data_IF_878523923168
#
_entry.id   IF_878523923168
#
_cell.length_a   1.000
_cell.length_b   1.000
_cell.length_c   1.000
_cell.angle_alpha   90.00
_cell.angle_beta   90.00
_cell.angle_gamma   90.00
#
_symmetry.space_group_name_H-M   'P 1'
#
loop_
_entity.id
_entity.type
_entity.pdbx_description
1 polymer ?
#
# COMPACT_ATOMS: atom_id res chain seq x y z
N UNK A 1 30.35 -39.57 -40.50
CA UNK A 1 29.64 -38.33 -40.73
C UNK A 1 28.62 -37.77 -40.18
N UNK A 2 29.05 -36.89 -39.25
CA UNK A 2 27.57 -35.84 -38.70
C UNK A 2 26.81 -35.15 -39.47
N UNK A 3 25.46 -35.79 -39.54
CA UNK A 3 25.00 -34.67 -40.50
C UNK A 3 25.09 -33.15 -39.88
N UNK A 4 24.90 -32.22 -40.96
CA UNK A 4 25.38 -30.55 -41.33
C UNK A 4 24.03 -30.36 -40.58
N UNK A 5 22.89 -30.85 -40.17
CA UNK A 5 21.30 -30.99 -40.13
C UNK A 5 21.24 -31.01 -38.81
N UNK A 6 22.17 -32.13 -37.78
CA UNK A 6 22.64 -32.52 -36.67
C UNK A 6 23.34 -31.47 -35.89
N UNK A 7 24.47 -30.78 -36.35
CA UNK A 7 24.90 -29.55 -35.87
C UNK A 7 24.21 -28.40 -35.54
N UNK A 8 23.23 -28.15 -36.30
CA UNK A 8 22.80 -26.55 -36.36
C UNK A 8 21.61 -27.16 -35.58
N UNK A 9 21.07 -28.49 -35.24
CA UNK A 9 20.18 -28.75 -34.05
C UNK A 9 20.72 -28.79 -32.94
N UNK A 10 22.08 -29.00 -32.83
CA UNK A 10 22.69 -29.01 -31.50
C UNK A 10 22.98 -27.88 -30.83
N UNK A 11 23.75 -26.52 -32.41
CA UNK A 11 23.76 -25.49 -31.23
C UNK A 11 22.31 -24.62 -31.03
N UNK A 12 21.18 -24.83 -32.10
CA UNK A 12 20.15 -24.78 -31.86
C UNK A 12 19.55 -24.29 -30.28
N UNK A 13 19.54 -26.04 -29.99
CA UNK A 13 19.21 -26.42 -28.88
C UNK A 13 20.23 -25.81 -27.40
N UNK A 14 21.50 -25.94 -27.80
CA UNK A 14 22.17 -24.67 -26.90
C UNK A 14 22.20 -23.26 -26.66
N UNK A 15 21.62 -23.08 -27.68
CA UNK A 15 21.49 -21.40 -27.76
C UNK A 15 20.22 -21.10 -26.85
N UNK A 16 19.34 -22.14 -26.60
CA UNK A 16 17.53 -21.99 -26.11
C UNK A 16 18.48 -22.54 -24.47
N UNK A 17 19.26 -23.78 -24.15
CA UNK A 17 19.15 -23.99 -22.84
C UNK A 17 19.97 -22.53 -22.32
N UNK A 18 21.10 -22.11 -23.03
CA UNK A 18 22.02 -20.87 -22.92
C UNK A 18 20.91 -19.46 -22.34
N UNK A 19 20.26 -19.45 -23.09
CA UNK A 19 18.81 -18.44 -23.23
C UNK A 19 17.95 -18.77 -21.86
N UNK A 20 17.88 -19.63 -21.68
CA UNK A 20 16.54 -19.56 -20.42
C UNK A 20 17.18 -19.73 -19.13
N UNK A 21 18.75 -20.43 -19.49
CA UNK A 21 19.57 -19.96 -18.21
C UNK A 21 20.02 -18.88 -17.97
N UNK A 22 20.52 -17.85 -18.58
CA UNK A 22 20.61 -16.33 -18.40
C UNK A 22 19.27 -15.74 -18.24
N UNK A 23 17.84 -16.28 -18.42
CA UNK A 23 17.06 -15.87 -17.84
C UNK A 23 17.00 -16.19 -16.43
N UNK A 24 17.38 -17.13 -15.68
CA UNK A 24 16.60 -17.53 -14.90
C UNK A 24 17.60 -17.14 -13.99
N UNK A 25 19.06 -16.61 -14.34
CA UNK A 25 20.26 -16.15 -13.71
C UNK A 25 19.87 -14.50 -13.15
N UNK A 26 19.17 -14.33 -14.43
CA UNK A 26 18.39 -13.13 -13.96
C UNK A 26 18.11 -12.57 -12.97
N UNK A 27 16.65 -13.92 -13.26
CA UNK A 27 15.33 -13.57 -12.38
C UNK A 27 16.32 -14.16 -11.07
N UNK A 28 16.92 -14.98 -10.53
CA UNK A 28 18.04 -15.18 -9.69
C UNK A 28 18.53 -13.62 -8.51
N UNK A 29 19.34 -13.23 -9.74
CA UNK A 29 19.96 -12.16 -9.84
C UNK A 29 19.63 -10.36 -9.09
N UNK A 30 17.84 -10.05 -9.13
CA UNK A 30 17.12 -9.05 -8.72
C UNK A 30 16.60 -9.47 -7.14
N UNK A 31 16.84 -8.65 -6.38
CA UNK A 31 16.72 -7.96 -4.90
C UNK A 31 15.42 -7.86 -4.94
N UNK A 32 15.03 -9.05 -3.85
CA UNK A 32 13.34 -8.65 -3.37
C UNK A 32 12.77 -7.78 -3.26
N UNK A 33 13.47 -6.42 -2.85
CA UNK A 33 13.61 -4.94 -2.59
C UNK A 33 14.87 -4.52 -2.45
N UNK A 34 14.40 -3.32 -2.96
CA UNK A 34 15.57 -2.25 -2.89
C UNK A 34 15.61 -0.84 -2.63
N UNK A 35 16.55 -0.13 -2.40
CA UNK A 35 15.90 1.35 -2.11
C UNK A 35 16.92 2.03 -2.59
N UNK A 36 16.31 3.31 -4.12
CA UNK A 36 16.93 3.72 -4.64
C UNK A 36 17.97 4.65 -4.29
N UNK A 37 19.16 5.39 -4.87
CA UNK A 37 19.45 6.36 -4.12
C UNK A 37 18.97 7.88 -3.67
N UNK A 38 17.83 8.14 -4.42
CA UNK A 38 17.07 8.73 -4.19
C UNK A 38 16.30 8.67 -3.02
N UNK A 39 16.45 7.50 -2.29
CA UNK A 39 15.17 6.91 -0.93
C UNK A 39 14.01 6.13 -1.15
N UNK A 40 13.86 5.70 -2.78
CA UNK A 40 12.53 5.60 -3.11
C UNK A 40 12.67 3.83 -3.02
N UNK A 41 11.73 3.15 -2.26
CA UNK A 41 11.15 2.20 -2.21
C UNK A 41 10.79 1.38 -3.44
N UNK A 42 11.90 -0.12 -4.02
CA UNK A 42 11.19 -0.46 -5.31
C UNK A 42 10.97 -2.78 -4.99
N UNK A 43 9.51 -2.80 -5.44
CA UNK A 43 9.30 -4.12 -4.98
C UNK A 43 9.12 -4.79 -6.93
N UNK A 44 9.65 -5.60 -6.99
CA UNK A 44 9.17 -6.67 -8.46
C UNK A 44 7.71 -6.67 -7.97
N UNK A 45 7.02 -7.01 -9.48
CA UNK A 45 5.40 -7.42 -9.26
C UNK A 45 5.34 -8.60 -8.44
N UNK A 46 4.17 -8.79 -7.30
CA UNK A 46 4.23 -9.12 -6.64
C UNK A 46 2.83 -10.13 -6.78
N UNK A 47 2.39 -11.38 -7.06
CA UNK A 47 1.48 -12.23 -7.43
C UNK A 47 1.44 -13.30 -5.86
N UNK A 48 0.70 -12.94 -4.80
CA UNK A 48 0.93 -13.65 -3.94
C UNK A 48 -0.37 -14.84 -3.67
N UNK A 49 0.14 -16.03 -3.40
CA UNK A 49 -0.79 -17.12 -2.59
C UNK A 49 -1.69 -16.59 -2.09
N UNK A 50 -2.75 -16.97 -1.86
CA UNK A 50 -4.04 -16.69 -0.95
C UNK A 50 -4.73 -17.58 -0.73
N UNK A 51 -5.62 -17.38 0.31
CA UNK A 51 -6.58 -18.83 0.69
C UNK A 51 -7.61 -17.87 1.24
N UNK A 52 -9.28 -17.83 0.49
CA UNK A 52 -10.60 -17.40 1.08
C UNK A 52 -11.04 -18.05 1.95
N UNK A 53 -11.41 -17.73 3.43
CA UNK A 53 -12.37 -18.48 3.57
C UNK A 53 -13.67 -17.85 4.28
N UNK A 54 -15.18 -18.01 3.76
CA UNK A 54 -16.04 -17.41 3.70
C UNK A 54 -16.90 -17.49 5.65
N UNK A 55 -16.91 -16.49 6.72
CA UNK A 55 -17.09 -15.84 7.65
C UNK A 55 -18.52 -15.73 8.13
N UNK A 56 -18.88 -14.55 7.05
CA UNK A 56 -20.71 -13.97 6.89
C UNK A 56 -20.58 -13.67 5.36
N UNK A 57 -22.34 -14.53 5.31
CA UNK A 57 -23.20 -14.28 4.32
C UNK A 57 -24.35 -13.45 4.99
N UNK A 58 -24.82 -11.92 3.91
CA UNK A 58 -25.92 -11.67 4.19
C UNK A 58 -26.72 -11.33 3.12
N UNK A 59 -27.92 -10.26 3.17
CA UNK A 59 -28.52 -9.65 1.51
C UNK A 59 -27.28 -8.67 1.11
N UNK A 60 -27.08 -8.09 1.94
CA UNK A 60 -26.00 -6.89 1.36
C UNK A 60 -24.38 -7.46 1.20
N UNK A 61 -24.25 -8.37 1.91
CA UNK A 61 -23.04 -8.24 1.64
C UNK A 61 -21.84 -9.41 2.12
N UNK A 62 -21.00 -9.74 1.43
CA UNK A 62 -19.98 -11.40 2.17
C UNK A 62 -18.60 -10.28 3.39
N UNK A 63 -18.78 -11.29 4.14
CA UNK A 63 -17.16 -11.05 4.55
C UNK A 63 -16.58 -12.35 4.99
N UNK A 64 -15.51 -12.08 4.35
CA UNK A 64 -14.23 -13.55 4.19
C UNK A 64 -13.21 -12.88 5.02
N UNK A 65 -12.24 -13.84 5.80
CA UNK A 65 -10.90 -14.20 6.15
C UNK A 65 -10.04 -14.06 4.41
N UNK A 66 -8.94 -13.96 4.64
CA UNK A 66 -7.87 -13.95 3.46
C UNK A 66 -6.52 -14.07 3.87
N UNK A 67 -5.96 -15.05 3.68
CA UNK A 67 -4.68 -15.35 4.40
C UNK A 67 -3.50 -15.36 3.24
N UNK A 68 -2.68 -14.11 3.29
CA UNK A 68 -1.99 -13.97 1.53
C UNK A 68 -0.27 -14.40 2.40
N UNK A 69 0.39 -14.63 1.43
CA UNK A 69 1.73 -14.65 1.61
C UNK A 69 2.44 -13.50 1.17
N UNK A 70 2.91 -12.74 2.48
CA UNK A 70 4.25 -11.69 2.04
C UNK A 70 4.84 -11.31 2.59
N UNK A 71 6.26 -10.84 2.06
CA UNK A 71 7.55 -11.05 2.20
C UNK A 71 8.06 -12.82 3.24
N UNK A 72 8.04 -12.25 3.95
CA UNK A 72 8.50 -13.71 5.70
C UNK A 72 7.16 -14.25 6.23
N UNK A 73 6.09 -13.97 5.73
CA UNK A 73 5.46 -14.31 7.02
C UNK A 73 3.86 -14.33 5.94
N UNK A 74 2.62 -15.03 6.30
CA UNK A 74 1.53 -15.00 6.11
C UNK A 74 0.53 -13.73 6.66
N UNK A 75 0.16 -12.91 5.95
CA UNK A 75 -0.93 -11.81 6.44
C UNK A 75 -2.57 -12.08 6.54
N UNK A 76 -3.05 -11.78 7.87
CA UNK A 76 -4.65 -12.29 7.58
C UNK A 76 -5.06 -10.98 7.64
N UNK A 77 -6.28 -11.20 6.84
CA UNK A 77 -7.39 -9.83 6.59
C UNK A 77 -8.69 -10.31 6.13
N UNK A 78 -9.25 -8.71 6.68
CA UNK A 78 -10.90 -9.41 6.77
C UNK A 78 -11.79 -8.42 5.17
N UNK A 79 -11.98 -9.59 4.26
CA UNK A 79 -12.40 -8.87 2.66
C UNK A 79 -13.72 -9.02 3.10
N UNK A 80 -14.40 -7.49 2.94
CA UNK A 80 -15.92 -7.62 2.88
C UNK A 80 -16.21 -6.83 1.27
N UNK A 81 -17.24 -7.58 0.87
CA UNK A 81 -17.53 -7.38 -0.52
C UNK A 81 -19.31 -6.86 -0.56
N UNK A 82 -19.56 -5.93 -1.12
CA UNK A 82 -21.23 -5.26 -1.41
C UNK A 82 -21.58 -6.44 -2.18
N UNK A 83 -23.55 -6.52 -1.87
CA UNK A 83 -23.60 -7.85 -2.68
C UNK A 83 -24.57 -6.25 -4.02
N UNK A 84 -24.16 -6.55 -5.37
CA UNK A 84 -24.48 -5.60 -6.21
C UNK A 84 -25.57 -6.81 -7.22
N UNK A 85 -26.87 -5.64 -7.93
CA UNK A 85 -27.81 -6.17 -8.51
C UNK A 85 -26.44 -6.27 -9.85
N UNK A 86 -27.40 -7.97 -10.27
CA UNK A 86 -26.75 -8.65 -11.93
C UNK A 86 -25.20 -8.73 -11.84
N UNK A 87 -24.48 -8.99 -10.54
CA UNK A 87 -23.16 -9.76 -10.64
C UNK A 87 -21.88 -7.84 -11.36
N UNK A 88 -22.46 -6.86 -11.49
CA UNK A 88 -21.10 -5.76 -11.51
C UNK A 88 -20.04 -5.51 -10.22
N UNK A 89 -19.35 -5.50 -11.14
CA UNK A 89 -18.09 -5.31 -10.55
C UNK A 89 -18.16 -4.23 -9.63
N UNK A 90 -17.36 -4.14 -8.37
CA UNK A 90 -17.42 -3.06 -7.54
C UNK A 90 -16.13 -2.59 -7.75
N UNK A 91 -15.60 -1.07 -6.77
CA UNK A 91 -14.43 -0.98 -7.08
C UNK A 91 -13.61 -1.37 -5.34
N UNK A 92 -12.48 -1.53 -5.19
CA UNK A 92 -11.78 -2.18 -4.44
C UNK A 92 -10.68 -1.52 -3.32
N UNK A 93 -11.13 -1.07 -1.78
CA UNK A 93 -10.36 -0.67 -1.54
C UNK A 93 -9.13 -1.40 -0.47
N UNK A 94 -8.04 -0.84 -0.89
CA UNK A 94 -6.76 -1.68 0.38
C UNK A 94 -7.17 -0.61 1.58
N UNK A 95 -7.69 -0.99 2.67
CA UNK A 95 -7.84 -0.70 4.03
C UNK A 95 -6.84 -0.86 4.70
N UNK A 96 -6.21 0.13 5.23
CA UNK A 96 -4.72 -0.39 6.76
C UNK A 96 -4.90 0.54 8.21
N UNK A 97 -4.91 -0.19 8.52
CA UNK A 97 -5.86 0.35 10.39
C UNK A 97 -4.65 1.23 10.60
N UNK A 98 -4.98 1.86 11.59
CA UNK A 98 -3.59 2.92 12.36
C UNK A 98 -3.01 1.74 13.55
N UNK A 99 -1.66 2.60 14.17
CA UNK A 99 -1.34 1.50 15.06
C UNK A 99 -2.26 0.97 16.11
N UNK A 100 -1.83 -0.43 16.54
CA UNK A 100 -2.31 -1.41 17.26
C UNK A 100 -4.07 -1.02 17.51
N UNK A 101 -4.31 -0.93 15.98
CA UNK A 101 -5.59 -2.01 15.46
C UNK A 101 -5.82 -2.79 14.48
N UNK A 102 -5.80 -3.85 14.98
CA UNK A 102 -6.16 -5.06 13.88
C UNK A 102 -7.57 -4.83 12.87
N UNK A 103 -7.59 -5.70 12.17
CA UNK A 103 -8.57 -6.48 10.98
C UNK A 103 -9.79 -5.57 10.87
N UNK A 104 -10.45 -6.77 12.63
CA UNK A 104 -11.75 -6.43 13.16
C UNK A 104 -12.26 -4.97 13.71
N UNK A 105 -10.95 -4.37 14.30
CA UNK A 105 -10.87 -3.13 14.61
C UNK A 105 -11.35 -1.77 13.70
N UNK A 106 -11.19 -2.36 12.11
CA UNK A 106 -11.06 -1.51 11.25
C UNK A 106 -12.55 -1.79 10.40
N UNK A 107 -13.04 -2.47 10.77
CA UNK A 107 -14.72 -3.21 10.18
C UNK A 107 -16.04 -2.46 10.47
N UNK A 108 -15.94 -1.13 11.41
CA UNK A 108 -16.37 0.21 11.30
C UNK A 108 -16.70 1.08 9.97
N UNK A 109 -15.36 1.40 9.48
CA UNK A 109 -15.11 2.09 8.22
C UNK A 109 -15.15 1.13 7.20
N UNK A 110 -14.95 -0.05 7.36
CA UNK A 110 -15.25 -1.15 6.39
C UNK A 110 -16.42 -1.58 6.17
N UNK A 111 -17.60 -1.21 6.86
CA UNK A 111 -18.53 -1.39 6.80
C UNK A 111 -19.91 -0.16 6.39
N UNK A 112 -19.05 0.67 6.48
CA UNK A 112 -19.43 2.17 6.21
C UNK A 112 -18.90 2.52 4.20
N UNK A 113 -17.82 1.69 3.89
CA UNK A 113 -17.50 1.77 2.53
C UNK A 113 -18.58 0.51 1.81
N UNK A 114 -18.35 -0.08 2.72
CA UNK A 114 -19.55 -1.65 1.77
C UNK A 114 -20.93 -1.32 1.44
N UNK A 115 -21.32 0.08 2.80
CA UNK A 115 -22.66 0.76 2.58
C UNK A 115 -22.58 1.67 1.38
N UNK A 116 -21.42 2.29 0.87
CA UNK A 116 -21.33 3.02 -0.43
C UNK A 116 -21.05 2.59 -1.43
N UNK A 117 -21.22 0.91 -1.60
CA UNK A 117 -20.91 0.01 -2.81
C UNK A 117 -19.62 -0.55 -3.23
N UNK A 118 -18.19 -0.20 -2.44
CA UNK A 118 -17.36 -0.77 -2.25
C UNK A 118 -16.49 -2.06 -1.56
N UNK A 119 -15.82 -2.60 -2.19
CA UNK A 119 -15.05 -3.50 -1.48
C UNK A 119 -14.26 -3.16 -0.44
N UNK A 120 -13.48 -3.59 0.49
CA UNK A 120 -12.72 -3.78 1.11
C UNK A 120 -11.73 -4.81 1.41
N UNK A 121 -10.70 -4.72 1.64
CA UNK A 121 -9.49 -5.56 2.47
C UNK A 121 -8.97 -4.97 3.55
N UNK A 122 -8.88 -5.22 4.76
CA UNK A 122 -8.28 -4.80 5.87
C UNK A 122 -7.52 -5.52 6.28
N UNK A 123 -6.16 -4.94 6.54
CA UNK A 123 -5.07 -6.17 7.06
C UNK A 123 -4.94 -6.25 8.49
N UNK A 124 -4.51 -6.82 9.16
CA UNK A 124 -3.81 -7.29 10.10
C UNK A 124 -2.21 -6.82 9.52
N UNK A 125 -1.43 -5.58 10.40
CA UNK A 125 -0.03 -5.21 9.72
C UNK A 125 0.98 -5.83 10.95
N UNK A 126 2.17 -5.89 10.27
CA UNK A 126 3.10 -6.40 11.17
C UNK A 126 3.07 -5.32 12.14
N UNK A 127 3.20 -5.90 13.91
CA UNK A 127 3.65 -5.25 14.70
C UNK A 127 2.21 -4.44 15.11
N UNK A 128 1.39 -4.79 14.93
CA UNK A 128 0.01 -4.35 14.60
C UNK A 128 0.34 -2.60 14.36
N UNK A 129 0.98 -2.52 13.14
CA UNK A 129 1.17 -1.48 12.82
C UNK A 129 2.09 -0.44 13.36
N UNK A 130 2.74 -0.47 14.76
CA UNK A 130 3.71 -0.14 15.64
C UNK A 130 4.91 0.12 14.26
N UNK A 131 5.58 0.94 14.54
CA UNK A 131 6.45 1.54 13.87
C UNK A 131 7.77 1.52 15.26
N UNK A 132 8.63 0.86 14.53
CA UNK A 132 10.27 1.57 15.46
C UNK A 132 11.25 1.63 14.29
N UNK A 133 11.41 2.60 14.19
CA UNK A 133 12.65 3.52 12.69
C UNK A 133 13.92 2.96 13.47
N UNK A 134 14.40 2.99 14.68
CA UNK A 134 15.65 2.71 14.92
C UNK A 134 15.78 1.44 15.22
N UNK A 135 15.13 0.67 15.60
CA UNK A 135 15.32 -1.05 14.50
C UNK A 135 15.43 -1.01 12.98
N UNK A 136 14.66 -0.58 12.42
CA UNK A 136 14.27 -0.89 11.39
C UNK A 136 15.62 -0.17 10.07
N UNK A 137 16.31 1.08 11.02
CA UNK A 137 17.58 1.82 10.39
C UNK A 137 18.74 0.53 10.26
N UNK A 138 18.15 -0.11 11.56
CA UNK A 138 19.58 -1.03 12.20
C UNK A 138 19.28 -2.91 10.86
N UNK A 139 18.04 -2.55 10.82
CA UNK A 139 17.54 -4.00 9.65
C UNK A 139 18.32 -3.40 7.95
N UNK A 140 18.41 -2.20 7.79
CA UNK A 140 18.62 -1.49 6.80
C UNK A 140 20.18 -1.21 6.68
N UNK A 141 21.16 -0.89 7.40
CA UNK A 141 21.94 -1.21 7.51
C UNK A 141 23.24 -2.36 7.46
N UNK A 142 22.36 -3.01 7.94
CA UNK A 142 22.60 -4.62 7.30
C UNK A 142 22.28 -5.37 6.74
N UNK A 143 21.22 -4.75 5.40
CA UNK A 143 21.27 -4.94 4.14
C UNK A 143 19.96 -6.47 4.10
N UNK A 144 19.03 -6.02 5.52
CA UNK A 144 17.81 -6.74 5.97
C UNK A 144 16.85 -5.97 5.72
N UNK A 145 15.60 -6.11 4.83
CA UNK A 145 14.39 -5.34 4.97
C UNK A 145 13.62 -5.06 5.85
N UNK A 146 13.77 -3.78 6.27
CA UNK A 146 13.10 -3.25 7.19
C UNK A 146 11.27 -3.87 7.78
N UNK A 147 10.85 -4.12 8.47
CA UNK A 147 9.44 -3.89 8.93
C UNK A 147 8.53 -3.15 8.06
N UNK A 148 9.06 -1.50 8.34
CA UNK A 148 8.05 -0.70 7.54
C UNK A 148 7.98 -1.01 5.97
N UNK A 149 9.09 -1.52 5.02
CA UNK A 149 8.84 -1.74 3.74
C UNK A 149 8.13 -2.89 3.75
N UNK A 150 8.68 -4.03 4.36
CA UNK A 150 7.76 -5.03 4.59
C UNK A 150 5.84 -4.94 5.10
N UNK A 151 5.55 -3.98 5.38
CA UNK A 151 4.11 -3.65 5.86
C UNK A 151 3.67 -2.61 4.47
N UNK A 152 4.49 -2.11 3.71
CA UNK A 152 3.92 -1.34 2.18
C UNK A 152 3.96 -2.41 1.36
N UNK A 153 4.52 -3.65 1.34
CA UNK A 153 4.84 -5.10 0.24
C UNK A 153 3.23 -5.16 0.63
N UNK A 154 3.16 -5.52 2.21
CA UNK A 154 2.07 -6.13 2.35
C UNK A 154 0.32 -5.71 1.97
N UNK A 155 0.79 -4.13 1.97
CA UNK A 155 -0.52 -3.06 1.28
C UNK A 155 -0.42 -3.62 -0.72
N UNK A 156 0.71 -4.02 -0.89
CA UNK A 156 0.67 -4.39 -2.37
C UNK A 156 0.15 -5.58 -2.54
N UNK A 157 0.44 -6.63 -1.68
CA UNK A 157 0.04 -7.40 -2.41
C UNK A 157 -1.47 -7.53 -1.63
N UNK A 158 -1.79 -7.14 -0.90
CA UNK A 158 -3.69 -6.84 -0.53
C UNK A 158 -4.00 -6.65 -2.22
N UNK A 159 -3.42 -5.23 -2.31
CA UNK A 159 -3.91 -4.72 -3.49
C UNK A 159 -4.06 -5.98 -4.72
N UNK A 160 -3.32 -6.94 -4.81
CA UNK A 160 -3.05 -8.12 -5.98
C UNK A 160 -3.93 -8.89 -5.79
N UNK A 161 -3.91 -9.05 -4.40
CA UNK A 161 -5.39 -10.17 -4.04
C UNK A 161 -6.71 -9.82 -4.30
N UNK A 162 -6.80 -8.40 -4.30
CA UNK A 162 -8.36 -7.21 -4.39
C UNK A 162 -8.70 -7.72 -5.90
N UNK A 163 -7.53 -7.58 -6.81
CA UNK A 163 -7.49 -7.70 -8.02
C UNK A 163 -8.38 -8.71 -8.88
N UNK A 164 -7.65 -10.21 -7.89
CA UNK A 164 -8.17 -11.34 -8.29
C UNK A 164 -9.61 -11.34 -8.59
N UNK A 165 -10.17 -11.14 -7.70
CA UNK A 165 -11.54 -11.25 -6.83
C UNK A 165 -12.73 -10.82 -8.19
N UNK A 166 -13.46 -12.34 -8.47
CA UNK A 166 -14.06 -12.04 -9.59
C UNK A 166 -15.20 -10.78 -9.35
N UNK A 167 -15.60 -10.34 -8.02
CA UNK A 167 -16.49 -9.24 -8.00
C UNK A 167 -15.88 -8.19 -7.91
N UNK A 168 -14.57 -8.19 -7.84
CA UNK A 168 -13.60 -6.17 -7.98
C UNK A 168 -13.44 -6.10 -9.36
N UNK A 169 -13.62 -4.87 -9.35
CA UNK A 169 -13.09 -4.22 -10.79
C UNK A 169 -11.46 -3.44 -10.34
N UNK A 170 -10.36 -4.50 -10.84
CA UNK A 170 -9.12 -4.55 -11.19
C UNK A 170 -8.52 -3.10 -11.21
N UNK A 171 -9.32 -1.97 -11.96
CA UNK A 171 -9.00 -0.82 -12.97
C UNK A 171 -9.64 -0.34 -11.96
N UNK A 172 -9.72 -0.43 -10.75
CA UNK A 172 -10.71 0.55 -9.38
C UNK A 172 -10.31 0.39 -8.33
N UNK A 173 -8.91 0.64 -8.41
CA UNK A 173 -8.60 0.34 -6.49
C UNK A 173 -7.79 1.42 -6.37
N UNK A 174 -8.31 1.61 -4.90
CA UNK A 174 -8.10 2.53 -3.93
C UNK A 174 -6.94 1.87 -2.66
N UNK A 175 -6.44 2.98 -2.29
CA UNK A 175 -5.62 3.03 -0.97
C UNK A 175 -6.08 3.44 -0.01
N UNK A 176 -5.99 3.40 1.22
CA UNK A 176 -6.96 4.06 2.15
C UNK A 176 -6.11 3.56 3.21
N UNK A 177 -6.32 4.36 4.17
CA UNK A 177 -5.54 4.47 5.67
C UNK A 177 -5.53 5.23 6.71
N UNK A 178 -5.55 4.93 7.86
CA UNK A 178 -5.13 6.26 9.48
C UNK A 178 -4.28 5.88 9.99
N UNK A 179 -3.88 7.07 10.20
CA UNK A 179 -2.38 7.28 11.29
C UNK A 179 -1.25 6.26 10.25
N UNK A 180 -0.87 5.72 11.14
CA UNK A 180 0.79 5.00 10.54
C UNK A 180 0.20 4.12 9.54
N UNK A 181 -0.78 3.40 9.27
CA UNK A 181 -1.70 2.92 8.00
C UNK A 181 -1.78 3.41 6.69
N UNK A 182 -1.97 5.21 7.44
CA UNK A 182 -2.17 5.87 5.74
C UNK A 182 -0.67 6.82 5.35
N UNK A 183 0.24 6.24 6.35
CA UNK A 183 1.78 6.08 5.83
C UNK A 183 2.12 5.23 4.64
N UNK A 184 1.64 3.54 5.31
CA UNK A 184 1.67 3.12 4.03
C UNK A 184 1.00 2.93 2.69
N UNK A 185 -0.22 3.75 2.98
CA UNK A 185 -1.00 3.34 1.81
C UNK A 185 -0.32 4.51 1.19
N UNK A 186 -0.24 6.09 1.52
CA UNK A 186 0.54 6.75 0.79
C UNK A 186 1.80 5.98 -0.31
N UNK A 187 2.45 5.14 0.33
CA UNK A 187 4.05 4.56 -0.31
C UNK A 187 3.47 3.86 -1.20
N UNK A 188 2.39 2.74 -1.16
CA UNK A 188 1.87 1.85 -1.86
C UNK A 188 1.11 2.41 -2.81
N UNK A 189 0.47 3.49 -2.47
CA UNK A 189 -0.49 3.79 -3.76
C UNK A 189 0.95 4.31 -4.90
N UNK A 190 1.66 4.95 -4.31
CA UNK A 190 2.85 6.00 -5.35
C UNK A 190 3.69 4.42 -6.53
N UNK A 191 3.99 3.05 -5.09
CA UNK A 191 4.49 2.29 -5.87
C UNK A 191 3.55 1.42 -6.88
N UNK A 192 2.08 1.42 -6.85
CA UNK A 192 1.49 0.88 -7.46
C UNK A 192 0.72 1.76 -8.72
N UNK A 193 1.25 1.35 -9.83
CA UNK A 193 0.84 2.62 -10.86
C UNK A 193 -0.96 2.29 -11.56
N UNK A 194 -1.51 1.13 -11.23
CA UNK A 194 -2.53 0.61 -11.18
C UNK A 194 -3.91 1.17 -10.25
N UNK A 195 -3.51 1.73 -8.99
CA UNK A 195 -3.82 2.51 -7.76
C UNK A 195 -4.58 3.76 -8.99
N UNK A 196 -6.06 3.75 -8.22
CA UNK A 196 -7.09 5.22 -8.97
C UNK A 196 -6.57 6.62 -7.53
N UNK A 197 -6.38 6.58 -6.68
CA UNK A 197 -5.55 7.79 -5.46
C UNK A 197 -5.60 7.10 -3.85
N UNK A 198 -5.32 7.63 -2.77
CA UNK A 198 -5.14 7.35 -1.88
C UNK A 198 -5.85 8.74 -0.71
N UNK A 199 -6.81 8.17 -0.13
CA UNK A 199 -7.35 8.69 0.70
C UNK A 199 -6.37 8.31 2.57
N UNK A 200 -6.45 9.29 2.79
CA UNK A 200 -4.99 9.25 4.17
C UNK A 200 -5.83 9.64 5.28
N UNK A 201 -6.27 9.33 6.28
CA UNK A 201 -6.24 9.91 7.47
C UNK A 201 -5.86 9.88 8.68
N UNK A 202 -5.86 11.05 9.51
CA UNK A 202 -5.21 11.60 10.56
C UNK A 202 -3.28 11.05 10.40
N UNK A 203 -2.61 11.41 9.59
CA UNK A 203 -1.43 11.19 9.80
C UNK A 203 -0.43 12.63 9.05
N UNK A 204 0.80 12.32 9.02
CA UNK A 204 1.65 13.39 8.58
C UNK A 204 3.21 12.58 8.06
N UNK A 205 3.87 13.24 7.45
CA UNK A 205 5.52 12.62 7.14
C UNK A 205 6.02 12.58 8.33
N UNK A 206 7.61 11.99 8.46
CA UNK A 206 8.63 12.50 9.07
C UNK A 206 9.36 13.49 9.23
N UNK A 207 9.03 14.40 8.47
CA UNK A 207 9.83 15.57 8.07
C UNK A 207 11.33 15.69 7.41
N UNK A 208 11.74 14.64 7.17
CA UNK A 208 13.24 14.24 6.62
C UNK A 208 13.85 15.36 6.06
N UNK A 209 13.07 16.09 4.97
CA UNK A 209 14.06 16.76 4.12
C UNK A 209 14.09 18.16 5.04
N UNK A 210 13.16 18.12 6.07
CA UNK A 210 13.64 19.81 7.03
C UNK A 210 14.65 19.21 8.40
N UNK A 211 14.71 17.79 8.33
CA UNK A 211 15.73 17.44 9.34
C UNK A 211 17.62 17.26 8.43
N UNK A 212 17.53 17.27 7.25
CA UNK A 212 18.62 16.97 6.56
C UNK A 212 18.72 19.05 6.59
N UNK A 213 17.65 19.41 5.99
CA UNK A 213 18.50 21.31 6.03
C UNK A 213 18.91 21.68 6.79
N UNK A 214 18.14 21.56 7.63
CA UNK A 214 18.97 21.53 9.33
C UNK A 214 20.49 21.05 9.89
N UNK A 215 20.94 20.29 9.05
CA UNK A 215 22.22 19.56 9.65
C UNK A 215 21.90 18.24 10.63
N UNK A 216 20.74 18.30 11.06
CA UNK A 216 19.85 16.88 11.85
C UNK A 216 20.34 15.63 11.44
N UNK A 217 20.05 15.09 10.32
CA UNK A 217 20.19 14.13 9.58
C UNK A 217 21.44 14.48 8.12
N UNK A 218 22.83 13.74 8.22
CA UNK A 218 23.99 14.09 7.19
C UNK A 218 24.15 12.48 7.06
N UNK A 219 24.22 11.91 7.41
CA UNK A 219 24.24 9.93 6.96
C UNK A 219 23.94 9.91 5.62
N UNK A 220 24.48 9.55 4.55
CA UNK A 220 23.87 9.09 3.55
C UNK A 220 22.84 7.71 3.47
N UNK A 221 23.55 6.42 3.87
CA UNK A 221 22.77 5.34 4.23
C UNK A 221 21.34 5.54 5.45
N UNK A 222 21.63 6.39 6.37
CA UNK A 222 21.00 6.91 7.41
C UNK A 222 19.54 7.98 6.19
N UNK A 223 19.77 8.91 5.39
CA UNK A 223 18.92 9.76 4.66
C UNK A 223 18.25 8.74 4.08
N UNK A 224 18.99 8.04 3.18
CA UNK A 224 18.66 7.01 2.23
C UNK A 224 17.08 5.84 2.58
N UNK A 225 17.37 5.64 3.72
CA UNK A 225 16.61 5.00 4.60
C UNK A 225 15.22 5.69 4.97
N UNK A 226 15.54 6.82 6.06
CA UNK A 226 14.43 7.09 6.14
C UNK A 226 13.32 8.01 5.26
N UNK A 227 13.80 8.22 4.10
CA UNK A 227 13.45 8.65 2.85
C UNK A 227 12.88 7.85 2.27
N UNK A 228 13.29 6.23 2.41
CA UNK A 228 12.04 5.53 2.19
C UNK A 228 11.42 4.91 2.55
N UNK A 229 11.24 5.30 4.24
CA UNK A 229 10.00 5.15 4.41
C UNK A 229 8.88 6.57 5.05
N UNK A 230 9.60 7.49 4.75
CA UNK A 230 8.92 8.76 4.73
C UNK A 230 8.11 8.96 3.42
N UNK A 231 6.44 9.22 3.92
CA UNK A 231 5.58 9.18 2.84
C UNK A 231 5.99 10.28 2.31
N UNK A 232 6.52 11.90 2.50
CA UNK A 232 6.32 12.99 1.87
C UNK A 232 7.04 12.51 0.56
N UNK A 233 8.39 11.58 0.92
CA UNK A 233 9.41 11.21 -0.85
C UNK A 233 8.41 10.94 -1.76
N UNK A 234 6.82 10.19 -1.66
CA UNK A 234 6.57 9.39 -2.73
C UNK A 234 5.38 10.55 -2.70
N UNK A 235 4.76 11.66 -2.50
CA UNK A 235 3.80 12.82 -2.79
C UNK A 235 3.68 12.99 -4.34
N UNK A 236 5.38 13.09 -4.76
CA UNK A 236 5.22 13.43 -6.58
C UNK A 236 5.49 12.63 -7.25
N UNK A 237 4.93 11.06 -6.88
CA UNK A 237 4.74 9.79 -7.43
C UNK A 237 3.21 9.94 -7.74
N UNK A 238 2.41 10.41 -6.46
CA UNK A 238 0.93 10.13 -7.15
C UNK A 238 0.35 10.81 -8.30
N UNK A 239 0.48 12.07 -8.43
CA UNK A 239 -0.31 12.24 -9.93
C UNK A 239 -0.01 11.29 -11.01
N UNK A 240 -0.81 11.11 -11.71
CA UNK A 240 -2.02 12.17 -11.95
C UNK A 240 -3.33 11.46 -11.10
N UNK A 241 -2.52 10.42 -10.40
CA UNK A 241 -3.89 10.24 -9.23
C UNK A 241 -4.14 10.85 -8.02
N UNK A 242 -4.66 11.08 -7.52
CA UNK A 242 -5.41 11.96 -6.04
C UNK A 242 -4.94 11.55 -4.79
N UNK A 243 -4.40 12.24 -4.65
CA UNK A 243 -4.12 11.95 -2.53
C UNK A 243 -4.86 13.38 -2.02
N UNK A 244 -6.17 12.71 -0.50
CA UNK A 244 -6.74 12.99 -0.38
C UNK A 244 -6.40 13.11 1.58
N UNK A 245 -6.08 13.81 1.77
CA UNK A 245 -5.67 14.37 3.57
C UNK A 245 -7.02 14.59 4.17
N UNK A 246 -7.70 13.79 4.98
CA UNK A 246 -7.95 14.17 6.12
C UNK A 246 -7.60 13.95 7.40
N UNK A 247 -7.86 15.24 8.12
CA UNK A 247 -7.21 15.76 9.45
C UNK A 247 -8.42 16.15 10.21
N UNK A 248 -8.28 16.14 11.43
CA UNK A 248 -9.32 16.96 12.89
C UNK A 248 -8.35 18.14 12.93
N UNK A 249 -8.86 19.39 13.38
CA UNK A 249 -7.77 20.43 13.97
C UNK A 249 -7.82 20.14 15.42
N UNK A 250 -8.08 19.16 16.04
CA UNK A 250 -8.49 18.32 17.11
C UNK A 250 -7.65 17.39 17.38
N UNK A 251 -7.10 16.88 16.53
CA UNK A 251 -6.16 15.68 16.85
C UNK A 251 -5.20 15.90 17.94
N UNK A 252 -5.02 15.33 18.57
CA UNK A 252 -4.17 15.25 19.94
C UNK A 252 -2.97 14.17 19.72
N UNK A 253 -3.01 13.35 18.21
CA UNK A 253 -2.15 12.21 18.46
C UNK A 253 -0.75 12.96 17.63
N UNK A 254 -1.42 13.66 16.61
CA UNK A 254 -0.80 13.97 15.46
C UNK A 254 -1.51 15.54 15.29
N UNK A 255 -0.80 16.42 15.76
CA UNK A 255 -1.13 18.07 15.44
C UNK A 255 -1.69 18.16 14.14
N UNK A 256 -2.59 19.30 14.05
CA UNK A 256 -3.43 19.40 12.58
C UNK A 256 -1.27 20.28 11.37
N UNK A 257 -0.93 21.15 12.31
CA UNK A 257 0.11 21.61 11.79
C UNK A 257 1.40 20.49 10.53
N UNK A 258 0.85 19.23 11.61
CA UNK A 258 2.37 18.25 10.52
C UNK A 258 1.60 18.04 9.61
N UNK A 259 0.00 17.78 9.71
CA UNK A 259 -0.79 17.11 8.50
C UNK A 259 -1.02 18.38 7.37
N UNK A 260 -1.01 19.58 8.08
CA UNK A 260 -1.03 20.51 6.49
C UNK A 260 0.55 20.90 5.85
N UNK A 261 1.47 20.70 6.94
CA UNK A 261 2.66 20.60 6.53
C UNK A 261 3.06 19.37 5.11
N UNK A 262 2.62 18.37 5.42
CA UNK A 262 2.58 17.09 4.62
C UNK A 262 1.30 17.43 3.33
N UNK A 263 0.54 17.71 2.89
CA UNK A 263 -0.69 18.15 2.36
C UNK A 263 0.52 19.08 1.67
N UNK A 264 0.91 19.92 1.78
CA UNK A 264 1.52 21.58 0.99
C UNK A 264 2.53 21.01 0.31
N UNK A 265 3.62 19.80 0.33
CA UNK A 265 3.91 18.89 -0.35
C UNK A 265 3.68 18.18 -1.72
N UNK A 266 2.29 17.78 -1.21
CA UNK A 266 1.65 16.95 -2.15
C UNK A 266 1.49 17.82 -3.64
N UNK A 267 1.42 17.18 -4.90
CA UNK A 267 1.20 17.79 -6.24
C UNK A 267 -0.13 17.54 -6.70
N UNK A 268 -0.98 18.47 -7.48
CA UNK A 268 -2.14 18.74 -7.79
C UNK A 268 -2.19 16.81 -8.87
N UNK A 269 -3.44 16.36 -8.79
CA UNK A 269 -4.59 16.62 -8.06
C UNK A 269 -4.51 16.12 -6.29
N UNK A 270 -5.11 17.09 -5.89
CA UNK A 270 -4.85 16.88 -4.32
C UNK A 270 -6.04 17.66 -3.58
N UNK A 271 -6.70 17.07 -2.17
CA UNK A 271 -7.40 17.54 -1.40
C UNK A 271 -7.00 17.55 0.04
N UNK A 272 -7.10 18.78 0.64
CA UNK A 272 -7.44 18.72 2.18
C UNK A 272 -8.64 19.36 2.60
N UNK A 273 -9.09 18.10 3.66
CA UNK A 273 -10.36 17.44 4.14
C UNK A 273 -10.11 18.70 5.72
N UNK A 274 -10.67 19.44 5.93
CA UNK A 274 -10.16 19.69 7.55
C UNK A 274 -11.99 19.44 8.26
N UNK A 275 -11.63 18.91 9.86
CA UNK A 275 -12.98 18.07 10.26
C UNK A 275 -12.44 18.78 11.54
N UNK A 276 -13.82 18.57 12.62
CA UNK A 276 -13.79 19.17 13.81
C UNK A 276 -13.67 17.56 14.48
N UNK A 277 -13.34 16.45 14.34
CA UNK A 277 -13.64 15.94 15.36
C UNK A 277 -12.70 15.60 16.78
N UNK A 278 -13.32 14.71 17.98
CA UNK A 278 -12.83 14.56 18.89
C UNK A 278 -11.92 13.57 19.27
N UNK A 279 -11.35 12.56 18.03
CA UNK A 279 -10.76 11.48 17.92
C UNK A 279 -10.01 11.28 17.04
N UNK A 280 -8.64 10.88 17.06
CA UNK A 280 -8.09 10.49 16.19
C UNK A 280 -8.20 9.46 15.22
N UNK A 281 -7.83 9.19 13.91
CA UNK A 281 -8.80 8.71 12.94
C UNK A 281 -10.28 8.58 12.34
N UNK A 282 -11.18 7.95 11.49
CA UNK A 282 -11.63 8.21 10.84
C UNK A 282 -13.01 8.87 12.26
N UNK A 283 -13.67 9.86 11.43
CA UNK A 283 -14.99 10.10 12.45
C UNK A 283 -16.33 10.26 11.39
N UNK A 284 -17.21 10.39 12.13
CA UNK A 284 -18.63 10.67 11.27
C UNK A 284 -18.75 12.15 10.29
N UNK A 285 -17.88 13.11 11.13
CA UNK A 285 -17.90 14.31 10.01
C UNK A 285 -16.82 14.47 8.60
N UNK A 286 -16.34 13.13 8.62
CA UNK A 286 -15.50 12.77 7.55
C UNK A 286 -16.70 11.85 6.28
N UNK A 287 -17.65 11.51 6.47
CA UNK A 287 -18.16 10.59 5.97
C UNK A 287 -18.87 11.29 4.24
N UNK A 288 -19.54 12.30 4.79
CA UNK A 288 -19.69 12.68 3.11
C UNK A 288 -18.75 13.51 2.51
N UNK A 289 -17.82 13.84 3.08
CA UNK A 289 -16.49 14.15 2.17
C UNK A 289 -15.91 13.29 1.02
N UNK A 290 -15.57 12.19 2.07
CA UNK A 290 -14.77 10.65 1.93
C UNK A 290 -15.58 9.61 0.81
N UNK A 291 -16.79 9.83 0.60
CA UNK A 291 -18.13 9.58 0.01
C UNK A 291 -18.21 10.06 -1.29
N UNK A 292 -17.54 12.01 -1.56
CA UNK A 292 -17.49 12.38 -2.73
C UNK A 292 -16.17 12.33 -3.16
N UNK A 293 -15.07 12.42 -2.44
CA UNK A 293 -13.54 11.70 -2.77
C UNK A 293 -13.35 10.50 -3.40
N UNK A 294 -14.13 9.49 -2.97
CA UNK A 294 -14.41 8.11 -3.69
C UNK A 294 -14.80 7.83 -5.02
N UNK A 295 -16.16 8.30 -5.03
CA UNK A 295 -17.08 8.07 -6.41
C UNK A 295 -16.05 9.37 -7.09
N UNK A 296 -15.01 10.22 -7.00
CA UNK A 296 -14.26 10.96 -7.85
C UNK A 296 -12.79 10.38 -8.34
N UNK A 297 -12.56 9.45 -7.54
CA UNK A 297 -11.25 8.60 -7.69
C UNK A 297 -11.17 7.38 -8.92
N UNK A 298 -12.59 6.57 -8.68
CA UNK A 298 -13.14 5.64 -9.28
C UNK A 298 -14.29 5.65 -10.30
N UNK A 299 -14.51 7.04 -10.84
CA UNK A 299 -15.55 7.74 -12.08
C UNK A 299 -14.63 7.19 -13.43
#
# INVERSE_FOLDING_TARGET
MVSQRMIIRLLAIGCVIAALAAVLLLSISRPAWRVTDDGLLEYPPCSPEYQVTLLEETDNYTLSEVRFTSRDTEIASLLRIPKTQQGRKVPGIVLLPGATVSKEGEQGLASYLCSLGYASIALDQRNLGVVDLQHDLQLFLNDEEPTEHKMVHDALAAAAVLREQPEIDPDRIVYAGESNGARFAIIACALDPGARGVLAISTCGYGVEAAIASGRLTEPDTIRFYRSVDPETYLSKIPPRKFVLFHSVNDTIIAYEYAEQTYTKALAPRELHTVACATHGYCSEMADALKTELAAMVS
#
